data_IF_780691774364
#
_entry.id   IF_780691774364
#
_cell.length_a   1.000
_cell.length_b   1.000
_cell.length_c   1.000
_cell.angle_alpha   90.00
_cell.angle_beta   90.00
_cell.angle_gamma   90.00
#
_symmetry.space_group_name_H-M   'P 1'
#
loop_
_entity.id
_entity.type
_entity.pdbx_description
1 polymer ?
#
# COMPACT_ATOMS: atom_id res chain seq x y z
N UNK A 1 60.40 35.30 40.57
CA UNK A 1 59.14 35.20 40.19
C UNK A 1 58.42 35.58 38.97
N UNK A 2 58.56 35.08 38.17
CA UNK A 2 57.39 35.10 36.60
C UNK A 2 57.28 33.94 36.04
N UNK A 3 55.90 33.65 35.91
CA UNK A 3 55.21 32.47 35.79
C UNK A 3 55.34 31.79 34.30
N UNK A 4 55.85 31.08 33.79
CA UNK A 4 55.60 30.60 32.25
C UNK A 4 54.16 30.06 32.03
N UNK A 5 53.73 30.21 31.36
CA UNK A 5 51.93 30.21 30.86
C UNK A 5 52.38 29.20 29.40
N UNK A 6 52.07 27.59 30.10
CA UNK A 6 52.48 26.71 28.88
C UNK A 6 50.83 26.76 27.96
N UNK A 7 50.89 27.16 27.37
CA UNK A 7 49.24 27.11 26.15
C UNK A 7 49.25 26.21 25.51
N UNK A 8 48.57 24.89 25.93
CA UNK A 8 48.08 23.57 24.99
C UNK A 8 46.96 24.06 24.20
N UNK A 9 46.94 24.30 23.00
CA UNK A 9 46.19 24.31 21.70
C UNK A 9 46.10 22.89 21.47
N UNK A 10 44.63 22.97 22.44
CA UNK A 10 43.80 21.02 22.06
C UNK A 10 43.25 21.23 20.35
N UNK A 11 43.87 20.99 19.51
CA UNK A 11 43.13 20.81 18.42
C UNK A 11 41.82 19.92 18.45
N UNK A 12 40.78 19.92 19.01
CA UNK A 12 39.87 19.11 18.64
C UNK A 12 39.24 19.12 17.11
N UNK A 13 40.01 17.88 16.55
CA UNK A 13 39.60 16.84 14.94
C UNK A 13 37.98 16.86 15.64
N UNK A 14 36.93 17.22 14.69
CA UNK A 14 35.79 17.07 14.76
C UNK A 14 35.61 15.95 13.54
N UNK A 15 35.86 14.86 13.62
CA UNK A 15 35.77 13.49 12.59
C UNK A 15 34.53 13.62 12.49
N UNK A 16 33.65 14.22 11.90
CA UNK A 16 32.20 13.95 11.47
C UNK A 16 32.06 12.45 10.37
N UNK A 17 32.11 11.78 10.94
CA UNK A 17 31.91 10.55 10.38
C UNK A 17 30.18 10.88 9.43
N UNK A 18 30.81 10.77 7.53
CA UNK A 18 29.23 10.79 7.64
C UNK A 18 29.01 9.01 7.47
N UNK A 19 28.09 8.56 8.18
CA UNK A 19 27.69 7.51 8.15
C UNK A 19 26.66 7.55 6.73
N UNK A 20 27.77 6.67 5.66
CA UNK A 20 26.90 6.38 4.85
C UNK A 20 25.91 5.33 4.54
N UNK A 21 24.86 5.51 4.69
CA UNK A 21 23.24 4.45 4.71
C UNK A 21 23.86 3.14 4.26
N UNK A 22 24.27 2.28 5.30
CA UNK A 22 24.50 0.82 4.40
C UNK A 22 23.22 0.13 5.29
N UNK A 23 23.00 -0.60 4.42
CA UNK A 23 21.69 -1.27 4.64
C UNK A 23 22.07 -2.40 5.68
N UNK A 24 21.11 -2.25 6.34
CA UNK A 24 21.30 -3.28 7.39
C UNK A 24 21.36 -5.10 7.10
N UNK A 25 22.00 -5.93 8.10
CA UNK A 25 21.67 -7.48 7.77
C UNK A 25 20.61 -7.48 7.31
N UNK A 26 20.49 -8.41 6.45
CA UNK A 26 19.63 -9.03 6.00
C UNK A 26 18.91 -10.90 6.42
N UNK A 27 18.53 -10.80 7.05
CA UNK A 27 18.37 -12.11 7.75
C UNK A 27 17.08 -13.04 7.38
N UNK A 28 17.47 -14.22 6.89
CA UNK A 28 16.04 -14.97 6.00
C UNK A 28 15.75 -16.61 7.07
N UNK A 29 15.20 -16.56 6.95
CA UNK A 29 14.35 -17.99 7.75
C UNK A 29 13.59 -18.82 6.62
N UNK A 30 13.75 -19.91 6.74
CA UNK A 30 12.80 -21.09 6.02
C UNK A 30 12.50 -21.86 7.20
N UNK A 31 11.27 -22.57 7.01
CA UNK A 31 10.10 -22.82 8.33
C UNK A 31 9.59 -24.08 7.36
N UNK A 32 9.52 -25.07 8.72
CA UNK A 32 8.69 -26.60 8.05
C UNK A 32 7.19 -26.26 8.59
N UNK A 33 6.16 -26.65 7.88
CA UNK A 33 6.37 -27.72 6.84
C UNK A 33 6.61 -26.73 5.60
N UNK A 34 6.63 -25.19 5.55
CA UNK A 34 6.30 -24.11 4.47
C UNK A 34 6.27 -23.00 5.23
N UNK A 35 6.85 -22.54 4.63
CA UNK A 35 7.01 -21.04 4.60
C UNK A 35 8.61 -20.25 4.50
N UNK A 36 8.78 -18.57 4.56
CA UNK A 36 9.52 -18.39 4.42
C UNK A 36 9.56 -16.41 4.74
N UNK A 37 11.02 -15.77 5.80
CA UNK A 37 10.86 -14.82 6.06
C UNK A 37 12.18 -13.94 5.93
N UNK A 38 12.25 -13.04 5.42
CA UNK A 38 13.02 -11.90 5.23
C UNK A 38 12.69 -10.68 5.89
N UNK A 39 14.06 -10.40 6.42
CA UNK A 39 14.22 -8.82 7.54
C UNK A 39 15.08 -8.15 7.40
N UNK A 40 14.99 -7.14 7.81
CA UNK A 40 16.37 -6.32 8.21
C UNK A 40 15.40 -5.10 9.82
N UNK A 41 16.68 -5.43 10.37
CA UNK A 41 16.02 -4.20 11.89
C UNK A 41 15.98 -2.91 11.35
N UNK A 42 14.79 -2.07 11.61
CA UNK A 42 14.31 -0.60 11.84
C UNK A 42 15.66 0.02 12.49
N UNK A 43 15.86 1.14 11.82
CA UNK A 43 16.72 2.31 12.13
C UNK A 43 16.76 3.11 10.65
N UNK A 44 17.43 4.63 10.79
CA UNK A 44 17.98 5.16 9.81
C UNK A 44 16.87 5.83 8.63
N UNK A 45 15.72 5.84 9.44
CA UNK A 45 14.83 6.44 9.17
C UNK A 45 14.39 5.76 7.41
N UNK A 46 14.03 4.32 7.38
CA UNK A 46 13.80 3.89 6.35
C UNK A 46 12.20 3.87 6.29
N UNK A 47 12.21 4.23 4.89
CA UNK A 47 10.72 4.12 4.49
C UNK A 47 9.59 2.79 3.38
N UNK A 48 10.96 2.25 2.98
CA UNK A 48 10.92 1.06 2.34
C UNK A 48 11.79 0.09 2.25
N UNK A 49 11.49 -1.29 2.31
CA UNK A 49 12.27 -2.55 2.05
C UNK A 49 11.69 -3.47 1.36
N UNK A 50 12.84 -3.51 0.16
CA UNK A 50 11.90 -4.65 -1.11
C UNK A 50 12.92 -5.90 -1.22
N UNK A 51 12.45 -6.90 -1.43
CA UNK A 51 12.97 -7.94 -1.25
C UNK A 51 12.61 -9.01 -2.69
N UNK A 52 13.81 -9.06 -3.61
CA UNK A 52 13.65 -9.75 -4.83
C UNK A 52 14.47 -11.14 -4.84
N UNK A 53 14.01 -12.20 -5.19
CA UNK A 53 15.19 -13.44 -5.08
C UNK A 53 14.21 -14.30 -6.24
N UNK A 54 15.11 -15.28 -6.52
CA UNK A 54 14.73 -16.81 -7.47
C UNK A 54 15.41 -18.04 -5.87
N UNK A 55 14.75 -19.00 -6.45
CA UNK A 55 15.63 -20.53 -5.77
C UNK A 55 15.85 -21.37 -7.04
N UNK A 56 17.63 -21.80 -6.41
CA UNK A 56 18.32 -22.46 -7.59
C UNK A 56 18.22 -21.88 -8.89
N UNK A 57 18.37 -20.16 -8.78
CA UNK A 57 18.63 -19.52 -10.02
C UNK A 57 19.15 -18.21 -10.04
N UNK A 58 19.85 -18.11 -11.15
CA UNK A 58 20.48 -16.70 -10.71
C UNK A 58 19.36 -15.38 -10.77
N UNK A 59 19.31 -13.88 -10.20
CA UNK A 59 18.21 -13.06 -10.36
C UNK A 59 19.48 -11.94 -10.72
N UNK A 60 19.19 -10.93 -11.54
CA UNK A 60 19.85 -9.93 -11.96
C UNK A 60 18.97 -8.78 -11.27
N UNK A 61 19.37 -7.36 -10.84
CA UNK A 61 18.86 -6.11 -10.18
C UNK A 61 17.49 -5.65 -10.62
N UNK A 62 17.42 -5.98 -12.25
CA UNK A 62 16.26 -5.47 -12.94
C UNK A 62 14.97 -6.52 -12.97
N UNK A 63 15.53 -7.71 -12.31
CA UNK A 63 14.61 -8.51 -12.30
C UNK A 63 13.62 -8.84 -11.43
N UNK A 64 11.99 -9.30 -11.08
CA UNK A 64 11.30 -9.08 -10.27
C UNK A 64 11.55 -10.06 -9.54
N UNK A 65 11.72 -11.29 -9.80
CA UNK A 65 11.97 -13.03 -9.33
C UNK A 65 11.09 -13.36 -8.96
N UNK A 66 11.47 -14.88 -8.64
CA UNK A 66 9.85 -15.49 -8.23
C UNK A 66 9.53 -15.14 -6.69
N UNK A 67 10.06 -15.07 -5.61
CA UNK A 67 9.99 -14.47 -4.55
C UNK A 67 9.73 -12.83 -4.33
N UNK A 68 9.13 -12.31 -4.13
CA UNK A 68 9.30 -11.02 -4.50
C UNK A 68 8.24 -10.15 -3.14
N UNK A 69 8.54 -8.97 -2.61
CA UNK A 69 7.73 -8.29 -1.47
C UNK A 69 8.06 -6.92 -1.37
N UNK A 70 7.10 -5.93 -0.84
CA UNK A 70 7.36 -4.48 -0.35
C UNK A 70 6.89 -4.87 0.91
N UNK A 71 7.70 -4.09 2.15
CA UNK A 71 7.59 -3.86 3.09
C UNK A 71 7.36 -2.19 3.33
N UNK A 72 6.60 -1.29 3.77
CA UNK A 72 6.18 0.34 3.73
C UNK A 72 6.47 1.14 5.00
N UNK A 73 6.23 -0.22 6.50
CA UNK A 73 5.90 0.13 7.69
C UNK A 73 6.70 -1.28 8.99
N UNK A 74 7.67 -0.60 9.36
CA UNK A 74 7.99 -1.40 10.07
C UNK A 74 7.06 -1.94 11.04
N UNK A 75 7.25 -3.84 11.77
CA UNK A 75 6.26 -3.76 12.81
C UNK A 75 7.71 -4.15 13.82
N UNK A 76 7.42 -3.46 15.36
CA UNK A 76 8.26 -3.99 16.33
C UNK A 76 9.49 -3.67 16.20
N UNK A 77 10.28 -2.75 15.65
CA UNK A 77 11.22 -2.73 15.22
C UNK A 77 11.75 -3.35 14.01
N UNK A 78 11.23 -3.91 13.50
CA UNK A 78 11.95 -4.91 12.37
C UNK A 78 10.69 -4.39 10.96
N UNK A 79 12.02 -4.64 9.75
CA UNK A 79 10.84 -4.67 8.95
C UNK A 79 10.88 -6.11 8.34
N UNK A 80 10.02 -6.54 7.88
CA UNK A 80 9.58 -8.17 7.67
C UNK A 80 8.93 -8.76 6.52
N UNK A 81 9.37 -8.96 5.93
CA UNK A 81 8.26 -10.06 4.28
C UNK A 81 8.08 -11.01 4.68
N UNK A 82 7.09 -11.60 4.41
CA UNK A 82 6.68 -13.43 4.89
C UNK A 82 6.56 -13.44 4.02
N UNK A 83 6.58 -15.04 3.29
CA UNK A 83 5.47 -15.59 2.54
C UNK A 83 5.47 -17.09 3.33
N UNK A 84 4.54 -17.53 3.83
CA UNK A 84 3.96 -18.45 4.61
C UNK A 84 3.26 -19.49 3.46
N UNK A 85 3.51 -19.44 2.31
CA UNK A 85 3.19 -20.88 1.68
C UNK A 85 4.67 -20.98 0.94
N UNK A 86 5.91 -20.73 0.94
CA UNK A 86 6.99 -20.60 0.23
C UNK A 86 7.55 -22.05 0.55
N UNK A 87 7.42 -23.69 -0.23
CA UNK A 87 8.11 -24.28 0.03
C UNK A 87 9.31 -24.73 -0.23
N UNK A 88 10.14 -24.22 1.09
CA UNK A 88 11.88 -24.69 0.82
C UNK A 88 12.23 -26.18 1.33
N UNK A 89 13.62 -26.88 0.51
CA UNK A 89 13.63 -27.86 0.74
C UNK A 89 15.51 -27.55 1.50
N UNK A 90 16.10 -28.57 2.36
CA UNK A 90 16.98 -28.25 2.51
C UNK A 90 18.01 -28.57 1.77
N UNK A 91 18.89 -27.32 1.34
CA UNK A 91 19.70 -27.72 -0.17
C UNK A 91 19.50 -26.38 -0.92
N UNK A 92 18.01 -25.41 -1.12
CA UNK A 92 18.00 -25.13 -1.98
C UNK A 92 18.88 -23.30 -1.61
N UNK A 93 19.14 -22.86 -2.62
CA UNK A 93 19.71 -21.93 -2.77
C UNK A 93 19.01 -20.52 -3.40
N UNK A 94 18.71 -19.61 -2.40
CA UNK A 94 18.15 -18.25 -2.72
C UNK A 94 18.99 -17.41 -3.27
N UNK A 95 19.09 -17.06 -4.90
CA UNK A 95 19.94 -15.77 -5.09
C UNK A 95 18.74 -14.64 -5.30
N UNK A 96 19.37 -13.86 -4.25
CA UNK A 96 18.30 -12.14 -4.10
C UNK A 96 19.15 -10.63 -4.31
N UNK A 97 18.27 -9.80 -4.28
CA UNK A 97 19.02 -8.46 -3.81
C UNK A 97 17.62 -7.75 -2.92
N UNK A 98 18.44 -6.71 -2.33
CA UNK A 98 17.37 -5.96 -1.37
C UNK A 98 17.31 -4.64 -1.66
N UNK A 99 16.31 -3.76 -1.50
CA UNK A 99 16.23 -2.71 -2.26
C UNK A 99 15.73 -1.74 -0.83
N UNK A 100 15.93 -0.73 -0.18
CA UNK A 100 15.97 -0.06 0.87
C UNK A 100 15.98 1.60 0.49
N UNK A 101 14.51 2.31 0.95
CA UNK A 101 14.61 3.44 1.06
C UNK A 101 14.99 4.23 2.30
N UNK A 102 16.29 5.09 2.78
CA UNK A 102 16.37 5.37 3.77
C UNK A 102 16.20 7.35 3.75
N UNK A 103 15.91 7.76 4.35
CA UNK A 103 16.21 9.51 4.58
C UNK A 103 15.35 9.88 2.65
N UNK A 104 14.73 9.45 1.92
CA UNK A 104 14.15 9.33 1.15
C UNK A 104 15.25 8.92 -0.34
N UNK A 105 16.40 8.27 0.00
CA UNK A 105 17.56 7.81 -0.91
C UNK A 105 17.27 6.29 -0.81
N UNK A 106 17.36 5.72 -2.51
CA UNK A 106 17.29 4.74 -2.58
C UNK A 106 18.57 3.79 -2.57
N UNK A 107 18.54 3.12 -1.69
CA UNK A 107 20.18 2.09 -1.33
C UNK A 107 19.85 0.27 -1.96
N UNK A 108 20.67 -0.16 -2.89
CA UNK A 108 20.24 -1.20 -3.34
C UNK A 108 21.31 -2.16 -2.90
N UNK A 109 21.60 -3.49 -2.56
CA UNK A 109 22.43 -4.50 -2.06
C UNK A 109 22.34 -5.49 -2.78
N UNK A 110 23.00 -5.95 -3.90
CA UNK A 110 23.02 -7.02 -4.86
C UNK A 110 23.61 -8.51 -4.57
N UNK A 111 23.51 -9.31 -5.75
CA UNK A 111 24.78 -10.55 -5.68
C UNK A 111 24.52 -11.11 -4.46
N UNK A 112 23.40 -11.48 -4.00
CA UNK A 112 23.47 -12.19 -2.33
C UNK A 112 22.60 -13.48 -2.48
N UNK A 113 23.41 -14.37 -1.91
CA UNK A 113 22.66 -15.78 -1.96
C UNK A 113 22.41 -16.24 -0.23
N UNK A 114 21.87 -17.11 -0.15
CA UNK A 114 21.46 -18.04 1.15
C UNK A 114 21.02 -19.32 0.88
N UNK A 115 21.78 -19.83 1.13
CA UNK A 115 21.54 -21.43 1.53
C UNK A 115 20.54 -21.79 2.23
N UNK A 116 19.67 -22.92 2.34
CA UNK A 116 19.16 -23.42 3.44
C UNK A 116 19.70 -24.51 3.96
N UNK A 117 20.25 -24.41 5.16
CA UNK A 117 20.98 -25.64 5.73
C UNK A 117 19.88 -26.33 6.74
N UNK A 118 18.40 -25.82 7.25
CA UNK A 118 17.64 -26.33 7.97
C UNK A 118 16.13 -25.26 8.01
N UNK A 119 15.23 -26.21 7.81
CA UNK A 119 14.10 -25.97 8.25
C UNK A 119 13.87 -25.54 9.60
N UNK A 120 13.38 -24.49 9.62
CA UNK A 120 13.29 -24.19 11.24
C UNK A 120 11.70 -24.53 11.55
N UNK A 121 11.50 -25.21 13.08
CA UNK A 121 10.38 -25.08 13.34
C UNK A 121 10.14 -23.83 13.85
N UNK A 122 8.58 -23.20 13.41
CA UNK A 122 7.97 -22.25 13.99
C UNK A 122 8.01 -21.44 15.70
N UNK A 123 9.30 -21.84 16.00
CA UNK A 123 9.16 -21.90 17.72
C UNK A 123 8.96 -20.44 18.26
N UNK A 124 8.13 -20.35 18.64
CA UNK A 124 7.52 -18.84 19.19
C UNK A 124 8.63 -18.52 20.41
N UNK A 125 9.53 -17.51 20.03
CA UNK A 125 10.32 -17.25 21.10
C UNK A 125 9.96 -16.88 22.57
N UNK A 126 10.13 -17.56 23.35
CA UNK A 126 9.93 -17.65 24.75
C UNK A 126 10.37 -16.48 26.05
N UNK A 127 10.11 -15.25 26.21
CA UNK A 127 10.54 -14.70 27.73
C UNK A 127 10.64 -13.00 27.10
N UNK A 128 10.51 -12.52 28.06
CA UNK A 128 9.31 -11.67 28.95
C UNK A 128 7.90 -11.40 28.73
N UNK A 129 7.09 -11.90 28.49
CA UNK A 129 5.23 -11.74 28.22
C UNK A 129 4.98 -10.26 28.95
N UNK A 130 4.17 -10.27 27.68
CA UNK A 130 2.51 -9.80 27.83
C UNK A 130 1.70 -9.75 26.27
N UNK A 131 0.76 -10.62 26.12
CA UNK A 131 0.44 -11.11 24.94
C UNK A 131 -0.03 -10.65 24.03
N UNK A 132 -0.44 -11.47 22.74
CA UNK A 132 -1.66 -11.39 21.90
C UNK A 132 -1.03 -10.66 20.68
N UNK A 133 -0.46 -11.27 19.16
CA UNK A 133 -1.93 -12.07 18.87
C UNK A 133 -1.40 -13.23 18.34
N UNK A 134 -2.04 -13.81 19.37
CA UNK A 134 -1.87 -15.32 18.92
C UNK A 134 -3.32 -15.04 17.80
N UNK A 135 -2.83 -16.31 16.94
CA UNK A 135 -3.86 -16.89 16.38
C UNK A 135 -5.02 -17.51 17.75
N UNK A 136 -5.80 -17.07 17.55
CA UNK A 136 -7.20 -17.90 18.82
C UNK A 136 -6.92 -18.85 18.98
N UNK A 137 -7.10 -19.66 20.24
CA UNK A 137 -6.72 -21.13 20.61
C UNK A 137 -7.59 -21.89 19.50
N UNK A 138 -8.88 -21.07 18.61
CA UNK A 138 -9.77 -21.52 18.28
C UNK A 138 -9.32 -21.21 16.85
N UNK A 139 -8.65 -20.45 16.18
CA UNK A 139 -8.51 -20.30 14.83
C UNK A 139 -8.13 -21.31 14.33
N UNK A 140 -9.17 -21.87 13.44
CA UNK A 140 -8.95 -22.90 12.47
C UNK A 140 -8.27 -22.65 11.69
N UNK A 141 -7.39 -23.25 10.55
CA UNK A 141 -6.35 -23.10 9.18
C UNK A 141 -7.49 -22.39 8.11
N UNK A 142 -7.41 -21.45 7.48
CA UNK A 142 -8.00 -21.24 6.31
C UNK A 142 -7.14 -21.24 5.01
N UNK A 143 -7.32 -20.56 4.21
CA UNK A 143 -6.91 -20.29 2.60
C UNK A 143 -6.75 -19.11 2.31
N UNK A 144 -7.55 -18.34 3.42
CA UNK A 144 -7.63 -16.93 3.75
C UNK A 144 -6.54 -16.43 3.47
N UNK A 145 -6.00 -15.79 2.70
CA UNK A 145 -4.70 -14.60 2.78
C UNK A 145 -5.24 -13.02 3.48
N UNK A 146 -4.40 -12.69 4.14
CA UNK A 146 -4.96 -11.06 4.12
C UNK A 146 -3.61 -10.09 4.31
N UNK A 147 -3.33 -9.10 3.30
CA UNK A 147 -2.33 -8.28 3.24
C UNK A 147 -1.99 -7.61 5.30
N UNK A 148 -0.43 -8.21 5.12
CA UNK A 148 0.27 -7.78 6.12
C UNK A 148 -0.75 -8.40 7.83
N UNK A 149 -0.97 -9.46 7.41
CA UNK A 149 -1.51 -10.40 8.50
C UNK A 149 -1.66 -11.85 8.51
N UNK A 150 -2.61 -12.51 9.38
CA UNK A 150 -3.11 -14.04 9.19
C UNK A 150 -4.41 -13.56 9.43
N UNK A 151 -5.41 -15.04 8.83
CA UNK A 151 -6.96 -14.75 9.17
C UNK A 151 -7.55 -16.52 9.65
N UNK A 152 -8.16 -16.66 10.51
CA UNK A 152 -8.69 -17.68 11.09
C UNK A 152 -9.79 -18.19 10.27
N UNK A 153 -9.94 -19.60 9.93
CA UNK A 153 -11.49 -20.16 9.66
C UNK A 153 -12.67 -19.03 10.18
N UNK A 154 -13.91 -18.20 9.43
CA UNK A 154 -14.66 -17.93 9.73
C UNK A 154 -14.56 -16.73 10.52
N UNK A 155 -13.68 -16.10 10.29
CA UNK A 155 -13.57 -14.68 11.23
C UNK A 155 -13.83 -13.23 9.76
N UNK A 156 -14.19 -12.70 10.72
CA UNK A 156 -14.22 -11.20 9.91
C UNK A 156 -13.10 -10.76 9.75
N UNK A 157 -12.48 -10.06 8.80
CA UNK A 157 -11.51 -9.69 8.02
C UNK A 157 -11.60 -8.04 8.65
N UNK A 158 -12.14 -7.80 8.04
CA UNK A 158 -12.88 -6.19 7.87
C UNK A 158 -14.05 -5.95 7.58
N UNK A 159 -14.84 -4.86 8.34
CA UNK A 159 -16.32 -5.03 8.44
C UNK A 159 -15.76 -2.93 8.83
N UNK A 160 -16.74 -2.80 8.17
CA UNK A 160 -16.73 -1.09 7.73
C UNK A 160 -18.65 -0.64 7.93
N UNK A 161 -19.22 -0.13 9.01
CA UNK A 161 -20.92 0.04 9.38
C UNK A 161 -21.00 1.35 8.33
N UNK A 162 -19.89 2.18 8.32
CA UNK A 162 -19.96 4.09 7.95
C UNK A 162 -20.87 4.65 8.62
N UNK A 163 -20.29 4.90 10.13
CA UNK A 163 -20.89 5.59 11.31
C UNK A 163 -19.64 6.72 11.00
N UNK A 164 -18.81 6.53 10.93
CA UNK A 164 -17.68 7.98 10.38
C UNK A 164 -16.84 7.25 8.97
N UNK A 165 -16.31 8.15 7.94
CA UNK A 165 -15.93 7.65 6.91
C UNK A 165 -14.14 7.50 7.35
N UNK A 166 -13.76 6.55 7.49
CA UNK A 166 -12.26 6.02 8.62
C UNK A 166 -11.18 6.37 7.45
N UNK A 167 -10.94 7.89 6.86
CA UNK A 167 -9.92 7.99 6.01
C UNK A 167 -8.38 6.98 6.13
N UNK A 168 -8.31 6.60 7.00
CA UNK A 168 -6.91 5.46 6.85
C UNK A 168 -6.98 4.28 6.28
N UNK A 169 -8.59 3.42 5.98
CA UNK A 169 -8.73 3.02 5.36
C UNK A 169 -9.32 3.13 3.98
N UNK A 170 -10.14 4.27 4.08
CA UNK A 170 -10.92 4.60 2.56
C UNK A 170 -10.51 5.81 1.95
N UNK A 171 -10.07 5.76 0.53
CA UNK A 171 -9.93 6.83 -0.07
C UNK A 171 -11.12 7.28 -0.83
N UNK A 172 -11.63 9.06 -0.78
CA UNK A 172 -12.16 8.93 -1.99
C UNK A 172 -11.60 9.47 -3.30
N UNK A 173 -11.77 9.23 -4.20
CA UNK A 173 -11.19 9.29 -5.42
C UNK A 173 -11.19 10.55 -6.38
N UNK A 174 -10.84 11.29 -6.49
CA UNK A 174 -10.88 12.52 -7.40
C UNK A 174 -10.02 11.75 -8.42
N UNK A 175 -10.83 12.23 -9.76
CA UNK A 175 -10.34 11.85 -11.38
C UNK A 175 -11.40 11.65 -11.98
N UNK A 176 -11.29 12.15 -13.53
CA UNK A 176 -12.29 11.44 -14.81
C UNK A 176 -11.70 10.61 -15.43
N UNK A 177 -12.69 9.67 -15.83
CA UNK A 177 -11.99 8.24 -16.32
C UNK A 177 -12.27 8.24 -17.55
N UNK A 178 -11.47 9.26 -18.25
CA UNK A 178 -11.07 9.04 -19.69
C UNK A 178 -10.35 8.39 -20.32
N UNK A 179 -10.02 7.75 -19.70
CA UNK A 179 -9.24 5.89 -20.31
C UNK A 179 -9.83 4.77 -19.87
N UNK A 180 -10.90 5.26 -19.37
CA UNK A 180 -11.96 4.13 -19.21
C UNK A 180 -12.88 3.60 -20.06
N UNK A 181 -12.72 2.15 -20.59
CA UNK A 181 -13.14 1.82 -22.12
C UNK A 181 -14.74 2.01 -22.53
N UNK A 182 -15.92 2.14 -21.18
CA UNK A 182 -16.84 2.66 -21.10
C UNK A 182 -17.47 4.17 -21.37
N UNK A 183 -16.06 4.98 -21.51
CA UNK A 183 -16.28 6.18 -21.20
C UNK A 183 -17.31 6.93 -20.64
N UNK A 184 -17.51 6.51 -18.77
CA UNK A 184 -18.55 7.31 -18.43
C UNK A 184 -18.42 8.37 -18.11
N UNK A 185 -20.07 9.54 -18.56
CA UNK A 185 -20.36 10.62 -18.57
C UNK A 185 -19.70 11.12 -16.66
N UNK A 186 -19.09 11.20 -16.48
CA UNK A 186 -18.87 11.24 -14.57
C UNK A 186 -17.35 11.80 -14.89
N UNK A 187 -17.52 12.41 -13.45
CA UNK A 187 -15.99 13.01 -13.01
C UNK A 187 -16.35 12.64 -11.60
N UNK A 188 -15.25 11.78 -10.86
CA UNK A 188 -15.53 11.47 -9.46
C UNK A 188 -14.54 13.31 -8.48
N UNK A 189 -15.46 13.67 -7.91
CA UNK A 189 -14.60 14.82 -7.37
C UNK A 189 -15.26 14.67 -5.55
N UNK A 190 -14.01 15.41 -4.79
CA UNK A 190 -14.19 15.20 -3.62
C UNK A 190 -14.11 16.52 -3.21
N UNK A 191 -15.39 17.11 -3.37
CA UNK A 191 -15.82 18.65 -2.92
C UNK A 191 -15.85 18.99 -1.44
N UNK A 192 -15.34 19.85 -1.05
CA UNK A 192 -15.25 20.59 0.29
C UNK A 192 -16.43 21.13 1.25
N UNK A 193 -17.61 21.48 0.08
CA UNK A 193 -18.72 22.00 0.49
C UNK A 193 -19.67 21.48 -0.68
N UNK A 194 -20.57 20.32 0.44
CA UNK A 194 -21.78 19.54 0.07
C UNK A 194 -21.15 18.64 -1.13
N UNK A 195 -20.74 17.92 -0.01
CA UNK A 195 -19.87 16.67 -0.30
C UNK A 195 -20.51 15.44 -1.23
N UNK A 196 -19.60 14.54 -2.10
CA UNK A 196 -20.09 14.05 -3.00
C UNK A 196 -20.40 12.19 -2.08
N UNK A 197 -19.46 12.25 -1.05
CA UNK A 197 -19.53 11.03 -0.20
C UNK A 197 -19.74 11.62 1.21
N UNK A 198 -20.88 11.23 1.79
CA UNK A 198 -20.90 11.50 3.42
C UNK A 198 -21.03 10.09 3.67
N UNK A 199 -21.11 9.86 5.62
CA UNK A 199 -21.89 8.99 6.11
C UNK A 199 -22.48 9.65 7.03
N UNK A 200 -24.22 8.95 6.97
CA UNK A 200 -25.04 9.66 8.09
C UNK A 200 -25.99 8.38 8.42
N UNK A 201 -25.70 8.05 10.28
CA UNK A 201 -26.52 7.24 10.50
C UNK A 201 -26.35 5.64 10.09
N UNK A 202 -24.96 5.02 9.98
CA UNK A 202 -24.55 4.03 9.73
C UNK A 202 -24.42 3.47 9.00
N UNK A 203 -24.78 4.51 7.13
CA UNK A 203 -24.56 4.63 6.28
C UNK A 203 -23.64 5.23 5.19
N UNK A 204 -22.95 4.59 4.21
CA UNK A 204 -22.44 5.70 3.40
C UNK A 204 -23.34 6.02 1.95
N UNK A 205 -23.26 7.55 2.06
CA UNK A 205 -24.35 7.89 0.48
C UNK A 205 -23.37 8.55 -0.16
N UNK A 206 -23.39 8.22 -0.79
CA UNK A 206 -23.10 8.93 -1.92
C UNK A 206 -24.17 9.51 -3.09
N UNK A 207 -23.56 10.86 -3.29
CA UNK A 207 -25.05 11.84 -4.02
C UNK A 207 -24.25 12.51 -4.97
N UNK A 208 -24.70 11.62 -6.20
CA UNK A 208 -24.58 12.77 -7.48
C UNK A 208 -24.96 14.10 -7.78
N UNK A 209 -24.38 14.96 -8.22
CA UNK A 209 -24.60 16.10 -8.58
C UNK A 209 -24.65 16.32 -10.08
N UNK A 210 -24.90 17.73 -10.36
CA UNK A 210 -24.81 18.11 -12.17
C UNK A 210 -24.05 18.83 -11.88
N UNK A 211 -22.66 18.98 -13.10
CA UNK A 211 -21.33 19.91 -12.92
C UNK A 211 -22.07 21.27 -13.24
N UNK A 212 -23.18 21.46 -13.62
CA UNK A 212 -23.35 23.00 -14.31
C UNK A 212 -23.74 23.58 -12.90
N UNK A 213 -24.26 22.55 -12.31
CA UNK A 213 -24.85 23.40 -11.02
C UNK A 213 -23.55 23.68 -9.73
N UNK A 214 -22.56 23.32 -9.66
CA UNK A 214 -21.19 23.75 -9.08
C UNK A 214 -20.60 24.58 -9.03
N UNK A 215 -20.12 25.33 -8.05
CA UNK A 215 -19.47 26.71 -8.13
C UNK A 215 -18.75 27.33 -9.78
N UNK A 216 -18.78 27.86 -10.31
CA UNK A 216 -17.99 28.41 -11.76
C UNK A 216 -18.20 27.95 -12.77
N UNK A 217 -19.50 27.19 -12.79
CA UNK A 217 -20.22 25.95 -14.05
C UNK A 217 -21.13 26.64 -14.54
N UNK A 218 -21.36 25.86 -15.96
CA UNK A 218 -22.86 26.18 -16.08
C UNK A 218 -22.90 25.66 -17.30
N UNK A 219 -24.12 25.70 -17.98
CA UNK A 219 -24.99 24.83 -18.95
C UNK A 219 -23.61 24.93 -20.42
N UNK A 220 -23.31 26.34 -20.60
CA UNK A 220 -22.33 26.84 -21.73
C UNK A 220 -20.86 26.30 -20.92
N UNK A 221 -20.23 26.16 -20.37
CA UNK A 221 -18.91 25.90 -19.74
C UNK A 221 -19.16 24.17 -19.38
N UNK A 222 -20.36 23.76 -19.91
CA UNK A 222 -19.94 22.02 -19.68
C UNK A 222 -19.53 22.10 -21.39
N UNK A 223 -19.93 22.82 -22.26
CA UNK A 223 -19.35 22.31 -23.61
C UNK A 223 -18.52 23.65 -24.60
N UNK A 224 -17.71 24.02 -23.43
CA UNK A 224 -16.43 24.93 -23.61
C UNK A 224 -15.79 25.06 -22.63
N UNK A 225 -15.94 24.81 -21.53
CA UNK A 225 -14.73 24.94 -20.61
C UNK A 225 -13.66 23.93 -20.04
N UNK A 226 -13.18 24.19 -19.02
CA UNK A 226 -12.01 23.43 -18.49
C UNK A 226 -12.35 22.79 -16.98
N UNK A 227 -12.29 21.39 -16.90
CA UNK A 227 -12.60 20.92 -15.24
C UNK A 227 -11.08 20.46 -15.38
N UNK A 228 -10.61 21.25 -14.15
CA UNK A 228 -9.30 20.91 -13.44
C UNK A 228 -9.09 20.05 -12.04
N UNK A 229 -9.03 19.00 -11.70
CA UNK A 229 -9.13 18.50 -10.44
C UNK A 229 -7.70 18.48 -9.68
N UNK A 230 -6.45 18.76 -10.01
CA UNK A 230 -5.49 18.69 -9.87
C UNK A 230 -5.03 18.72 -8.31
N UNK A 231 -5.97 19.81 -7.24
CA UNK A 231 -5.97 19.52 -6.00
C UNK A 231 -6.99 18.39 -5.50
N UNK A 232 -5.92 17.60 -5.30
CA UNK A 232 -6.36 16.17 -4.46
C UNK A 232 -6.50 15.33 -5.42
N UNK A 233 -5.88 14.89 -6.79
CA UNK A 233 -5.69 14.51 -7.44
C UNK A 233 -5.57 12.94 -7.23
N UNK A 234 -6.41 11.86 -7.38
CA UNK A 234 -5.42 10.61 -7.24
C UNK A 234 -5.94 9.53 -8.29
N UNK A 235 -5.38 9.73 -9.53
CA UNK A 235 -4.81 9.28 -10.57
C UNK A 235 -3.96 10.02 -10.94
N UNK A 236 -3.33 9.63 -12.43
CA UNK A 236 -3.08 10.21 -13.49
C UNK A 236 -3.09 11.66 -13.53
N UNK A 237 -1.63 12.81 -13.77
CA UNK A 237 -2.01 14.03 -14.20
C UNK A 237 -3.48 13.69 -15.20
N UNK A 238 -2.93 13.38 -16.11
CA UNK A 238 -4.22 13.40 -17.49
C UNK A 238 -5.77 12.98 -17.32
N UNK A 239 -5.53 11.90 -16.02
CA UNK A 239 -7.04 11.99 -15.60
C UNK A 239 -7.73 13.05 -14.58
N UNK A 240 -6.63 14.57 -14.55
CA UNK A 240 -7.36 15.08 -13.38
C UNK A 240 -7.32 16.76 -14.37
N UNK A 241 -7.17 16.74 -15.84
CA UNK A 241 -7.70 17.87 -16.62
C UNK A 241 -8.18 17.44 -17.30
N UNK A 242 -9.40 18.07 -18.09
CA UNK A 242 -10.27 17.95 -19.28
C UNK A 242 -10.92 19.41 -19.52
N UNK A 243 -10.08 19.72 -21.26
CA UNK A 243 -10.58 20.87 -21.72
C UNK A 243 -11.58 20.55 -22.73
N UNK A 244 -12.94 20.84 -23.33
CA UNK A 244 -13.09 20.25 -24.37
C UNK A 244 -12.60 21.13 -25.51
N UNK A 245 -12.90 19.71 -25.99
CA UNK A 245 -12.07 19.74 -28.04
C UNK A 245 -13.29 19.12 -28.73
N UNK A 246 -13.56 20.44 -29.65
CA UNK A 246 -14.76 19.85 -30.57
C UNK A 246 -15.86 18.82 -30.25
N UNK A 247 -16.21 17.58 -30.09
CA UNK A 247 -17.58 17.12 -29.69
C UNK A 247 -17.41 16.42 -28.04
N UNK A 248 -16.38 16.65 -27.35
CA UNK A 248 -16.27 16.11 -26.17
C UNK A 248 -16.57 17.24 -25.09
N UNK A 249 -17.05 17.10 -24.40
CA UNK A 249 -17.75 17.64 -23.03
C UNK A 249 -17.36 17.38 -21.53
N UNK A 250 -17.32 18.10 -20.75
CA UNK A 250 -17.46 18.36 -19.66
C UNK A 250 -17.62 17.01 -19.01
N UNK A 251 -17.40 16.09 -18.45
CA UNK A 251 -18.72 15.18 -17.41
C UNK A 251 -19.99 16.06 -16.78
N UNK A 252 -21.14 15.37 -17.35
CA UNK A 252 -22.15 16.54 -16.96
C UNK A 252 -22.33 16.21 -15.25
N UNK A 253 -22.00 14.72 -14.95
CA UNK A 253 -22.61 14.38 -13.82
C UNK A 253 -21.39 13.88 -12.52
N UNK A 254 -21.07 14.84 -11.65
CA UNK A 254 -20.59 14.74 -10.79
C UNK A 254 -20.50 13.51 -9.46
N UNK A 255 -19.94 12.62 -9.31
CA UNK A 255 -19.70 11.43 -8.22
C UNK A 255 -18.83 11.35 -7.23
N UNK A 256 -19.32 10.76 -6.55
CA UNK A 256 -18.59 9.60 -5.01
C UNK A 256 -18.08 8.24 -5.71
N UNK A 257 -16.60 8.18 -5.50
CA UNK A 257 -16.19 7.14 -5.43
C UNK A 257 -15.18 6.90 -4.17
N UNK A 258 -15.36 5.87 -3.80
CA UNK A 258 -14.38 5.11 -2.74
C UNK A 258 -13.51 4.35 -2.87
N UNK A 259 -12.25 3.65 -2.19
CA UNK A 259 -11.24 2.70 -2.57
C UNK A 259 -10.37 2.37 -1.49
N UNK A 260 -10.53 1.23 -1.18
CA UNK A 260 -9.46 0.94 -0.10
C UNK A 260 -8.33 0.51 0.13
N UNK A 261 -7.64 1.71 0.07
CA UNK A 261 -5.83 1.92 -0.46
C UNK A 261 -4.96 0.95 0.32
N UNK A 262 -5.26 0.36 1.71
CA UNK A 262 -4.40 -0.58 2.09
C UNK A 262 -5.24 -2.33 2.47
N UNK A 263 -6.12 -2.36 2.39
CA UNK A 263 -7.14 -3.42 2.98
C UNK A 263 -6.90 -4.52 1.75
N UNK A 264 -6.05 -5.50 1.17
CA UNK A 264 -6.04 -6.82 0.62
C UNK A 264 -6.47 -8.13 0.80
N UNK A 265 -7.19 -9.24 0.92
CA UNK A 265 -7.20 -10.41 0.71
C UNK A 265 -7.32 -10.86 0.12
N UNK A 266 -7.18 -12.72 -0.48
CA UNK A 266 -7.45 -13.48 -0.50
C UNK A 266 -8.30 -14.36 -0.78
N UNK A 267 -9.31 -14.96 -1.20
CA UNK A 267 -10.43 -15.91 -0.80
C UNK A 267 -11.02 -15.48 0.54
N UNK A 268 -12.45 -15.24 0.45
CA UNK A 268 -13.28 -14.88 1.38
C UNK A 268 -14.58 -14.36 0.81
N UNK A 269 -15.89 -14.11 1.46
CA UNK A 269 -16.80 -13.71 1.22
C UNK A 269 -17.26 -12.60 1.38
N UNK A 270 -17.46 -11.66 0.39
CA UNK A 270 -17.98 -9.78 0.54
C UNK A 270 -19.59 -9.71 0.89
N UNK A 271 -20.08 -9.46 1.78
CA UNK A 271 -21.46 -8.94 2.32
C UNK A 271 -21.29 -7.52 1.82
N UNK A 272 -22.57 -7.10 1.31
CA UNK A 272 -22.09 -5.72 0.97
C UNK A 272 -24.13 -5.51 1.17
N UNK A 273 -24.34 -4.80 2.27
CA UNK A 273 -25.90 -4.46 2.33
C UNK A 273 -25.75 -2.41 1.29
N UNK A 274 -26.48 -3.06 0.21
CA UNK A 274 -26.54 -0.93 -0.25
C UNK A 274 -28.09 -0.80 -0.67
N UNK A 275 -28.43 0.51 -0.74
CA UNK A 275 -29.35 0.60 -1.44
C UNK A 275 -28.70 1.12 -3.29
N UNK A 276 -29.57 0.57 -4.35
CA UNK A 276 -29.43 1.36 -5.50
C UNK A 276 -29.96 2.37 -5.70
N UNK A 277 -28.96 3.46 -6.39
CA UNK A 277 -29.70 4.84 -6.99
C UNK A 277 -31.05 4.30 -7.45
N UNK A 278 -31.99 5.06 -7.83
CA UNK A 278 -33.12 5.11 -8.97
C UNK A 278 -32.75 6.72 -9.92
N UNK A 279 -32.89 6.42 -10.91
CA UNK A 279 -32.86 7.26 -12.06
C UNK A 279 -32.18 6.57 -13.33
N UNK A 280 -32.97 7.57 -14.45
CA UNK A 280 -32.70 7.58 -15.70
C UNK A 280 -30.78 7.56 -16.07
N UNK A 281 -30.11 6.18 -16.64
CA UNK A 281 -28.84 5.84 -16.64
C UNK A 281 -27.91 5.70 -15.70
N UNK A 282 -28.28 6.10 -14.08
CA UNK A 282 -27.83 5.89 -13.48
C UNK A 282 -27.69 4.46 -13.27
N UNK A 283 -26.32 3.33 -13.01
CA UNK A 283 -25.74 2.14 -12.77
C UNK A 283 -24.76 2.42 -11.51
N UNK A 284 -25.00 1.66 -10.35
CA UNK A 284 -24.08 1.54 -9.28
C UNK A 284 -22.93 0.56 -9.34
N UNK A 285 -21.83 0.92 -9.36
CA UNK A 285 -20.95 0.04 -9.23
C UNK A 285 -20.00 -0.59 -8.02
N UNK A 286 -20.28 -1.63 -7.35
CA UNK A 286 -19.50 -2.35 -6.50
C UNK A 286 -18.52 -3.31 -6.69
N UNK A 287 -17.39 -3.24 -6.59
CA UNK A 287 -16.41 -3.91 -7.15
C UNK A 287 -15.28 -4.58 -6.37
N UNK A 288 -15.06 -5.73 -6.37
CA UNK A 288 -13.60 -6.31 -6.10
C UNK A 288 -12.48 -6.01 -7.23
N UNK A 289 -11.90 -5.29 -6.72
CA UNK A 289 -10.78 -5.07 -7.68
C UNK A 289 -9.64 -5.86 -7.30
N UNK A 290 -8.64 -6.06 -8.13
CA UNK A 290 -7.05 -6.44 -7.94
C UNK A 290 -6.14 -5.32 -7.52
N UNK A 291 -5.39 -5.38 -6.01
CA UNK A 291 -4.48 -4.93 -4.97
C UNK A 291 -3.81 -4.17 -6.30
N UNK A 292 -2.93 -4.56 -7.07
CA UNK A 292 -2.16 -4.62 -8.04
C UNK A 292 -2.67 -3.59 -9.73
N UNK A 293 -3.94 -3.56 -9.38
CA UNK A 293 -4.90 -3.24 -10.98
C UNK A 293 -4.31 -4.02 -11.93
N UNK A 294 -3.53 -5.37 -12.08
CA UNK A 294 -3.57 -6.28 -12.46
C UNK A 294 -4.27 -7.61 -12.65
N UNK A 295 -4.94 -7.54 -14.03
CA UNK A 295 -5.67 -8.52 -14.29
C UNK A 295 -4.58 -9.80 -14.85
N UNK A 296 -4.93 -11.45 -14.76
CA UNK A 296 -4.14 -12.27 -14.72
C UNK A 296 -2.60 -12.26 -15.02
N UNK A 297 -2.08 -13.54 -15.11
CA UNK A 297 -0.06 -13.66 -14.77
C UNK A 297 0.10 -13.46 -16.23
#
# INVERSE_FOLDING_TARGET
>A
MAAWWCGRVITLFLCVHLTVGQIPNVSIHAYKPKGFSVSIPDGQNIGLFAFHGNINRGINKNDVGTIAGEVLKAKNGMWIYEDPELELKVGDVINYYVFVSMNSKGYLKDNLSFTVTKLEDRSIVTGPIRPGTVLPEDCKPTRTKVRGGFACAGQTLFEDNFDMLDESVWQIEQYIPNTHPEYPFVSYQHLATDQTVSTAGGTLRITPKLQQDLPGFTNETILSGTLNLFSGCTSSADSCLIQVDGADILPPVVSGRITSKTFAFTYGKVYVRAKLPQGDWLYPEILLEPFLHKYGS
#
